data_IF_351649458705
#
_entry.id   IF_351649458705
#
_cell.length_a   1.000
_cell.length_b   1.000
_cell.length_c   1.000
_cell.angle_alpha   90.00
_cell.angle_beta   90.00
_cell.angle_gamma   90.00
#
_symmetry.space_group_name_H-M   'P 1'
#
loop_
_entity.id
_entity.type
_entity.pdbx_description
1 polymer ?
#
# COMPACT_ATOMS: atom_id res chain seq x y z
N UNK A 1 6.37 7.40 24.62
CA UNK A 1 7.09 5.99 24.07
C UNK A 1 7.35 6.05 22.34
N UNK A 2 7.86 4.88 22.40
CA UNK A 2 8.50 4.93 21.54
C UNK A 2 7.61 4.26 20.11
N UNK A 3 6.96 4.27 19.05
CA UNK A 3 5.91 3.80 18.33
C UNK A 3 6.73 2.56 17.36
N UNK A 4 7.02 1.52 17.46
CA UNK A 4 7.02 0.01 17.56
C UNK A 4 7.33 0.07 16.20
N UNK A 5 8.19 0.33 15.11
CA UNK A 5 8.54 0.02 13.59
C UNK A 5 7.27 -1.31 13.08
N UNK A 6 6.50 -1.53 12.14
CA UNK A 6 6.29 -3.06 11.42
C UNK A 6 7.57 -3.75 11.33
N UNK A 7 7.65 -4.88 11.66
CA UNK A 7 8.22 -5.85 11.27
C UNK A 7 7.55 -6.87 10.28
N UNK A 8 8.66 -7.21 9.48
CA UNK A 8 7.78 -8.27 8.06
C UNK A 8 8.10 -9.82 9.35
N UNK A 9 6.91 -10.67 8.23
CA UNK A 9 7.76 -11.63 8.46
C UNK A 9 9.12 -12.52 8.27
N UNK A 10 8.94 -13.81 7.85
CA UNK A 10 10.27 -14.66 7.49
C UNK A 10 10.62 -14.49 6.01
N UNK A 11 9.35 -14.58 5.77
CA UNK A 11 9.36 -14.22 4.04
C UNK A 11 9.49 -12.52 3.52
N UNK A 12 9.70 -11.67 4.35
CA UNK A 12 10.00 -10.30 4.17
C UNK A 12 8.54 -9.83 4.06
N UNK A 13 7.71 -10.25 4.29
CA UNK A 13 6.42 -10.05 4.22
C UNK A 13 5.67 -8.94 5.37
N UNK A 14 4.70 -7.60 4.96
CA UNK A 14 4.62 -6.73 5.97
C UNK A 14 2.93 -7.09 6.27
N UNK A 15 2.64 -7.50 6.79
CA UNK A 15 1.04 -8.42 7.03
C UNK A 15 0.36 -8.45 8.17
N UNK A 16 0.41 -8.16 9.34
CA UNK A 16 0.26 -7.55 10.95
C UNK A 16 -0.51 -6.28 10.76
N UNK A 17 -2.17 -6.06 10.57
CA UNK A 17 -2.37 -4.82 10.72
C UNK A 17 -2.82 -5.39 12.61
N UNK A 18 -2.79 -5.73 13.50
CA UNK A 18 -3.37 -6.28 14.21
C UNK A 18 -2.95 -6.03 16.25
N UNK A 19 -1.44 -5.55 16.23
CA UNK A 19 -0.69 -5.22 17.17
C UNK A 19 -0.11 -3.96 17.38
N UNK A 20 0.17 -2.77 16.28
CA UNK A 20 0.62 -2.12 16.11
C UNK A 20 -0.36 -0.35 15.63
N UNK A 21 -0.05 0.64 16.07
CA UNK A 21 -0.49 1.66 15.37
C UNK A 21 0.08 1.74 14.04
N UNK A 22 -0.88 2.24 12.98
CA UNK A 22 -0.41 1.64 11.67
C UNK A 22 0.21 3.32 11.43
N UNK A 23 1.49 2.45 10.26
CA UNK A 23 2.32 3.18 10.27
C UNK A 23 2.59 3.98 8.82
N UNK A 24 2.20 5.27 9.32
CA UNK A 24 2.17 6.08 8.09
C UNK A 24 3.49 6.27 6.66
N UNK A 25 4.71 6.78 7.29
CA UNK A 25 5.98 6.95 6.56
C UNK A 25 7.09 5.64 6.66
N UNK A 26 6.98 5.25 5.48
CA UNK A 26 7.44 4.28 4.66
C UNK A 26 8.65 5.15 3.84
N UNK A 27 9.32 4.42 3.39
CA UNK A 27 10.75 4.58 2.30
C UNK A 27 10.76 3.26 1.21
N UNK A 28 10.49 4.16 -0.16
CA UNK A 28 10.83 2.89 -1.61
C UNK A 28 12.37 2.40 -1.12
N UNK A 29 12.96 1.28 -0.90
CA UNK A 29 13.84 0.49 -0.97
C UNK A 29 13.83 -0.81 -2.24
N UNK A 30 12.76 -0.60 -3.29
CA UNK A 30 12.96 -1.01 -4.12
C UNK A 30 14.25 -1.09 -5.27
N UNK A 31 15.19 -2.16 -5.07
CA UNK A 31 16.28 -2.51 -5.86
C UNK A 31 15.99 -1.91 -7.28
N UNK A 32 15.06 -2.04 -7.90
CA UNK A 32 14.64 -1.62 -9.41
C UNK A 32 14.83 -0.61 -9.82
N UNK A 33 15.89 0.19 -10.88
CA UNK A 33 16.26 1.39 -11.27
C UNK A 33 14.76 2.00 -11.29
N UNK A 34 14.50 0.95 -11.93
CA UNK A 34 12.61 1.59 -12.79
C UNK A 34 11.80 2.18 -11.31
N UNK A 35 12.21 2.13 -10.65
CA UNK A 35 11.10 2.09 -8.75
C UNK A 35 10.07 1.54 -8.92
N UNK A 36 9.55 1.41 -8.09
CA UNK A 36 8.51 0.77 -7.07
C UNK A 36 7.39 1.22 -7.76
N UNK A 37 6.40 0.25 -8.47
CA UNK A 37 4.79 0.31 -9.07
C UNK A 37 3.96 0.32 -8.09
N UNK A 38 2.72 1.11 -8.25
CA UNK A 38 2.24 1.75 -7.40
C UNK A 38 0.88 1.38 -8.37
N UNK A 39 -0.32 0.46 -8.18
CA UNK A 39 -1.04 -0.27 -8.54
C UNK A 39 -2.60 0.56 -8.58
N UNK A 40 -3.49 0.27 -9.12
CA UNK A 40 -4.84 0.28 -9.22
C UNK A 40 -5.52 -0.08 -10.64
N UNK A 41 -6.76 -0.53 -10.24
CA UNK A 41 -7.46 -1.09 -11.46
C UNK A 41 -8.04 0.02 -11.46
N UNK A 42 -8.60 0.28 -13.21
CA UNK A 42 -8.88 1.40 -13.51
C UNK A 42 -10.90 1.36 -12.82
N UNK A 43 -11.37 0.53 -12.63
CA UNK A 43 -12.75 0.39 -12.23
C UNK A 43 -12.60 1.42 -10.45
N UNK A 44 -11.71 1.24 -10.21
CA UNK A 44 -11.12 1.71 -8.97
C UNK A 44 -10.17 2.91 -8.75
N UNK A 45 -9.97 3.50 -9.94
CA UNK A 45 -8.56 4.92 -9.71
C UNK A 45 -9.81 6.09 -9.53
N UNK A 46 -9.38 6.93 -8.57
CA UNK A 46 -10.32 8.05 -8.24
C UNK A 46 -11.26 7.39 -6.26
N UNK A 47 -10.85 6.60 -6.06
CA UNK A 47 -11.83 6.01 -5.01
C UNK A 47 -10.55 6.03 -3.69
N UNK A 48 -10.98 7.08 -2.68
CA UNK A 48 -9.91 6.95 -1.79
C UNK A 48 -10.67 5.41 -0.61
N UNK A 49 -9.09 5.10 -0.33
CA UNK A 49 -9.16 3.36 0.30
C UNK A 49 -9.83 3.47 1.99
N UNK A 50 -9.92 4.90 2.36
CA UNK A 50 -10.45 5.16 3.63
C UNK A 50 -11.80 5.22 3.84
N UNK A 51 -12.17 5.97 2.71
CA UNK A 51 -13.84 6.25 2.83
C UNK A 51 -14.74 5.10 2.78
N UNK A 52 -15.69 6.14 3.59
CA UNK A 52 -17.27 5.32 3.52
C UNK A 52 -17.66 4.42 2.57
N UNK A 53 -17.32 4.85 1.14
CA UNK A 53 -17.62 3.96 0.03
C UNK A 53 -16.78 3.66 -0.56
N UNK A 54 -15.47 3.21 0.05
CA UNK A 54 -14.66 2.22 -0.56
C UNK A 54 -15.92 0.67 -1.13
N UNK A 55 -15.30 0.47 -1.79
CA UNK A 55 -16.08 -0.95 -2.38
C UNK A 55 -15.60 -1.80 -1.39
N UNK A 56 -16.72 -2.83 -0.89
CA UNK A 56 -16.16 -3.79 -0.07
C UNK A 56 -15.38 -4.91 -1.11
N UNK A 57 -15.15 -4.74 -1.98
CA UNK A 57 -14.37 -6.10 -2.27
C UNK A 57 -12.87 -5.66 -2.54
N UNK A 58 -12.52 -4.65 -2.48
CA UNK A 58 -11.59 -3.94 -2.24
C UNK A 58 -11.11 -3.86 -0.77
N UNK A 59 -11.95 -4.10 0.42
CA UNK A 59 -12.04 -4.40 1.59
C UNK A 59 -12.12 -6.14 2.04
N UNK A 60 -12.28 -7.05 0.87
CA UNK A 60 -12.71 -8.43 1.30
C UNK A 60 -11.73 -9.39 1.87
N UNK A 61 -12.06 -9.74 2.58
CA UNK A 61 -10.80 -10.78 2.55
C UNK A 61 -10.77 -12.08 2.33
N UNK A 62 -11.66 -12.40 0.85
CA UNK A 62 -12.12 -13.33 0.09
C UNK A 62 -10.42 -13.26 -0.99
N UNK A 63 -9.71 -12.48 -0.98
CA UNK A 63 -8.53 -12.35 -2.13
C UNK A 63 -8.62 -12.68 -3.48
N UNK A 64 -9.62 -11.74 -3.90
CA UNK A 64 -10.32 -12.27 -5.25
C UNK A 64 -9.43 -11.45 -6.06
N UNK A 65 -8.65 -10.54 -5.86
CA UNK A 65 -7.76 -9.50 -7.22
C UNK A 65 -6.36 -10.39 -7.38
N UNK A 66 -6.11 -10.22 -8.10
CA UNK A 66 -4.29 -10.18 -9.02
C UNK A 66 -3.92 -8.45 -8.70
N UNK A 67 -3.52 -8.32 -7.57
CA UNK A 67 -2.88 -6.68 -8.03
C UNK A 67 -2.13 -6.49 -8.40
N UNK A 68 -1.32 -7.69 -9.10
CA UNK A 68 0.03 -7.37 -9.33
C UNK A 68 -0.51 -7.77 -11.52
N UNK A 69 -1.42 -7.80 -11.51
CA UNK A 69 -2.35 -7.38 -12.66
C UNK A 69 -2.88 -6.11 -13.26
N UNK A 70 -2.77 -5.52 -12.37
CA UNK A 70 -3.63 -4.15 -12.39
C UNK A 70 -2.69 -3.02 -12.87
N UNK A 71 -2.92 -2.13 -13.48
CA UNK A 71 -2.77 -0.93 -14.30
C UNK A 71 -1.27 0.02 -13.39
N UNK A 72 -0.36 0.52 -13.57
CA UNK A 72 0.57 1.65 -12.85
C UNK A 72 0.26 2.59 -13.23
N UNK A 73 0.14 3.00 -12.36
CA UNK A 73 -1.24 4.62 -12.36
C UNK A 73 0.02 5.70 -11.23
N UNK A 74 1.16 4.92 -11.03
CA UNK A 74 2.53 5.91 -10.25
C UNK A 74 3.45 5.21 -10.15
N UNK A 75 4.73 5.53 -10.09
CA UNK A 75 6.12 4.85 -10.10
C UNK A 75 6.62 5.95 -9.08
N UNK A 76 7.02 5.27 -8.09
CA UNK A 76 8.25 5.95 -6.75
C UNK A 76 9.49 5.69 -7.08
N UNK A 77 9.71 6.44 -7.32
CA UNK A 77 12.01 6.49 -7.21
C UNK A 77 12.67 5.64 -6.16
N UNK A 78 13.36 4.67 -6.02
CA UNK A 78 14.02 4.30 -5.05
C UNK A 78 14.88 5.65 -4.22
N UNK A 79 14.32 5.48 -2.63
CA UNK A 79 14.84 6.30 -1.77
C UNK A 79 13.77 7.22 -1.68
N UNK A 80 12.09 7.09 -2.31
CA UNK A 80 11.26 8.16 -2.21
C UNK A 80 10.57 8.10 -0.93
N UNK A 81 9.87 9.05 -0.65
CA UNK A 81 9.09 8.51 0.86
C UNK A 81 7.71 8.23 0.69
N UNK A 82 6.77 7.56 0.81
CA UNK A 82 5.24 7.20 0.65
C UNK A 82 4.44 7.37 1.66
N UNK A 83 3.59 7.74 1.52
CA UNK A 83 2.58 8.14 2.91
C UNK A 83 1.49 6.64 2.61
N UNK A 84 1.45 6.15 3.65
CA UNK A 84 0.69 4.72 3.82
C UNK A 84 -0.50 4.98 4.39
N UNK A 85 -1.97 5.02 3.72
CA UNK A 85 -3.32 4.79 4.54
C UNK A 85 -3.31 4.10 5.79
N UNK A 86 -3.65 4.56 7.05
CA UNK A 86 -4.21 3.81 8.04
C UNK A 86 -6.00 4.78 8.33
N UNK A 87 -6.65 3.72 8.59
CA UNK A 87 -8.15 4.00 8.57
C UNK A 87 -8.24 3.89 10.18
N UNK A 88 -9.80 3.87 10.15
CA UNK A 88 -10.07 4.35 11.50
C UNK A 88 -9.41 3.05 12.63
N UNK A 89 -9.22 3.99 13.74
CA UNK A 89 -8.44 3.09 14.66
C UNK A 89 -7.23 2.97 14.30
N UNK A 90 -6.33 3.73 13.66
CA UNK A 90 -5.17 3.70 13.03
C UNK A 90 -4.54 2.02 12.36
N UNK A 91 -5.75 1.02 12.07
CA UNK A 91 -5.57 -0.45 11.47
C UNK A 91 -4.38 0.42 9.88
N UNK A 92 -3.49 -0.38 9.73
CA UNK A 92 -2.55 -0.43 8.09
C UNK A 92 -3.74 -1.09 6.90
N UNK A 93 -3.76 -0.34 6.08
CA UNK A 93 -4.32 -1.00 5.21
C UNK A 93 -3.31 -1.95 4.37
N UNK A 94 -3.33 -3.29 4.38
CA UNK A 94 -3.18 -3.85 3.67
C UNK A 94 -3.70 -4.71 3.04
N UNK A 95 -3.90 -5.11 1.83
CA UNK A 95 -5.00 -5.92 1.26
C UNK A 95 -4.01 -7.10 0.79
N UNK A 96 -4.52 -8.74 1.03
CA UNK A 96 -3.78 -9.67 0.35
C UNK A 96 -4.67 -9.81 -1.29
N UNK A 97 -3.44 -10.57 -2.13
CA UNK A 97 -3.65 -10.66 -3.43
C UNK A 97 -4.56 -12.15 -3.55
N UNK A 98 -4.88 -12.64 -4.37
CA UNK A 98 -5.23 -14.11 -4.90
C UNK A 98 -3.71 -15.12 -4.59
N UNK A 99 -2.50 -14.90 -5.00
CA UNK A 99 -1.68 -15.17 -4.18
C UNK A 99 -0.90 -14.98 -2.89
N UNK A 100 -1.56 -14.93 -1.60
CA UNK A 100 -1.81 -14.64 -0.62
C UNK A 100 -0.36 -12.85 -0.30
N UNK A 101 -0.25 -12.71 -1.62
CA UNK A 101 0.54 -11.46 -1.25
C UNK A 101 0.04 -10.16 -0.43
N UNK A 102 0.82 -9.15 0.24
CA UNK A 102 0.24 -8.10 0.65
C UNK A 102 0.56 -6.98 -0.28
N UNK A 103 -0.34 -5.88 -0.28
CA UNK A 103 -0.40 -4.83 -0.90
C UNK A 103 -0.17 -3.54 0.49
N UNK A 104 0.26 -2.73 0.28
CA UNK A 104 0.05 -1.64 1.01
C UNK A 104 -0.73 -0.48 0.24
N UNK A 105 -1.83 -0.40 0.52
CA UNK A 105 -2.30 1.13 0.62
C UNK A 105 -1.96 2.78 0.79
N UNK A 106 -1.28 2.74 -0.26
CA UNK A 106 -0.17 4.41 -0.58
C UNK A 106 -1.20 5.20 -1.19
N UNK A 107 -0.86 6.68 -0.53
CA UNK A 107 -1.34 8.13 -1.35
C UNK A 107 -0.66 8.42 -1.81
N UNK A 108 -1.02 9.30 -2.99
CA UNK A 108 -0.07 9.85 -3.81
C UNK A 108 -0.45 10.96 -4.45
N UNK A 109 0.08 12.10 -5.06
CA UNK A 109 -0.28 13.73 -5.98
C UNK A 109 -0.51 12.65 -7.26
N UNK A 110 -1.55 12.85 -8.09
CA UNK A 110 -2.32 12.56 -9.27
C UNK A 110 -1.39 13.37 -9.87
N UNK A 111 -0.42 12.90 -11.49
CA UNK A 111 0.45 13.35 -12.37
C UNK A 111 -0.14 14.79 -12.49
N UNK A 112 0.41 15.89 -12.15
CA UNK A 112 0.32 17.41 -12.48
C UNK A 112 -0.71 18.50 -12.08
N UNK A 113 -1.55 17.52 -11.03
CA UNK A 113 -2.46 18.49 -9.92
C UNK A 113 -2.37 18.24 -8.86
N UNK A 114 -3.21 19.15 -7.96
CA UNK A 114 -3.43 18.11 -6.76
C UNK A 114 -4.25 17.35 -6.04
N UNK A 115 -4.85 16.58 -7.02
CA UNK A 115 -5.80 15.91 -6.84
C UNK A 115 -5.13 14.22 -6.08
N UNK A 116 -5.10 14.07 -5.17
CA UNK A 116 -4.75 12.92 -4.48
C UNK A 116 -5.60 11.81 -4.97
N UNK A 117 -4.47 10.48 -5.40
CA UNK A 117 -5.02 9.22 -5.74
C UNK A 117 -4.58 8.00 -4.59
N UNK A 118 -5.36 7.25 -4.69
CA UNK A 118 -4.79 5.82 -3.04
C UNK A 118 -4.44 4.57 -4.18
N UNK A 119 -3.61 4.06 -4.28
CA UNK A 119 -3.22 2.82 -5.10
C UNK A 119 -2.11 1.95 -4.37
N UNK A 120 -2.29 0.78 -4.14
CA UNK A 120 -1.35 -0.51 -4.02
C UNK A 120 -0.06 -0.46 -3.97
N UNK A 121 1.06 -0.71 -3.54
CA UNK A 121 2.40 -0.82 -3.23
C UNK A 121 2.70 -2.11 -2.71
N UNK A 122 3.59 -2.94 -2.93
CA UNK A 122 4.02 -4.49 -2.55
C UNK A 122 4.38 -3.92 -1.33
N UNK A 123 3.94 -4.57 -0.15
CA UNK A 123 4.12 -5.14 1.55
C UNK A 123 5.40 -5.74 1.93
N UNK A 124 6.43 -5.60 1.47
CA UNK A 124 7.71 -6.64 1.41
C UNK A 124 9.13 -5.50 1.88
N UNK A 125 9.42 -5.76 2.43
CA UNK A 125 10.93 -5.62 2.85
C UNK A 125 11.88 -5.16 1.47
N UNK A 126 11.66 -6.08 0.44
CA UNK A 126 12.56 -6.07 -0.78
C UNK A 126 12.00 -4.72 -1.18
N UNK A 127 11.03 -4.16 -0.96
CA UNK A 127 10.49 -2.92 -1.90
C UNK A 127 9.91 -1.60 -1.12
N UNK A 128 9.71 -1.95 0.35
CA UNK A 128 9.60 -0.78 1.01
C UNK A 128 10.16 -0.61 2.47
N UNK A 129 10.20 -0.02 3.33
CA UNK A 129 10.64 -0.16 4.90
C UNK A 129 10.22 0.98 5.38
N UNK A 130 9.65 0.66 7.02
CA UNK A 130 9.21 1.71 7.46
C UNK A 130 10.45 2.54 7.95
N UNK A 131 10.04 4.22 7.90
CA UNK A 131 10.51 5.32 8.47
C UNK A 131 10.79 5.89 9.99
#
# INVERSE_FOLDING_TARGET
>A
MAIALPVPNRNGDYTSTRRGAGHQHWQVVDPDPAGLNCRMARRYQGIALDAVNTPDELMSRDYAFNVSSWEVIHRFRPGEKLWAITGHMTIQHIQFDDRGKPWLGVRVPHRGGDEIIDCFVRANRRFVRPI
#
